data_IF_017998861721
#
_entry.id   IF_017998861721
#
_cell.length_a   1.000
_cell.length_b   1.000
_cell.length_c   1.000
_cell.angle_alpha   90.00
_cell.angle_beta   90.00
_cell.angle_gamma   90.00
#
_symmetry.space_group_name_H-M   'P 1'
#
loop_
_entity.id
_entity.type
_entity.pdbx_description
1 polymer ?
#
# COMPACT_ATOMS: atom_id res chain seq x y z
N UNK A 1 5.28 18.36 9.83
CA UNK A 1 5.70 18.02 8.84
C UNK A 1 5.51 16.37 8.35
N UNK A 2 3.72 16.32 8.02
CA UNK A 2 3.92 14.69 8.06
C UNK A 2 5.17 14.56 7.03
N UNK A 3 4.43 12.38 6.87
CA UNK A 3 4.78 12.28 5.48
C UNK A 3 3.59 11.80 4.79
N UNK A 4 3.40 12.45 3.66
CA UNK A 4 2.29 12.24 2.60
C UNK A 4 2.84 10.70 1.87
N UNK A 5 1.42 9.81 1.53
CA UNK A 5 1.64 8.88 0.57
C UNK A 5 0.51 8.45 0.35
N UNK A 6 0.37 8.62 -1.24
CA UNK A 6 -0.73 8.94 -2.52
C UNK A 6 -0.51 7.19 -2.65
N UNK A 7 -1.89 6.30 -2.89
CA UNK A 7 -1.80 5.06 -3.71
C UNK A 7 -2.42 5.27 -5.35
N UNK A 8 -1.78 4.78 -6.10
CA UNK A 8 -2.71 5.19 -7.34
C UNK A 8 -2.43 3.63 -7.85
N UNK A 9 -3.08 3.65 -8.76
CA UNK A 9 -3.33 3.17 -9.97
C UNK A 9 -4.50 3.55 -11.05
N UNK A 10 -4.47 2.89 -12.04
CA UNK A 10 -5.59 3.63 -13.73
C UNK A 10 -6.52 2.33 -13.35
N UNK A 11 -6.49 1.25 -12.16
CA UNK A 11 -7.17 -0.11 -12.15
C UNK A 11 -8.15 -0.35 -10.89
N UNK A 12 -9.08 -0.30 -10.98
CA UNK A 12 -9.47 -1.58 -9.76
C UNK A 12 -9.17 -2.34 -9.34
N UNK A 13 -9.19 -3.06 -7.89
CA UNK A 13 -8.99 -4.22 -7.57
C UNK A 13 -7.31 -4.57 -7.36
N UNK A 14 -6.20 -3.87 -8.11
CA UNK A 14 -4.84 -3.62 -7.52
C UNK A 14 -4.54 -3.43 -6.61
N UNK A 15 -5.18 -3.48 -5.63
CA UNK A 15 -4.94 -3.57 -4.04
C UNK A 15 -4.65 -2.67 -3.20
N UNK A 16 -4.87 -1.18 -3.80
CA UNK A 16 -4.81 0.36 -3.52
C UNK A 16 -5.39 0.15 -1.94
N UNK A 17 -6.49 -0.07 -1.43
CA UNK A 17 -7.44 0.10 -0.21
C UNK A 17 -6.51 -1.03 0.48
N UNK A 18 -6.24 -1.98 0.23
CA UNK A 18 -5.52 -3.17 1.07
C UNK A 18 -4.00 -2.19 1.11
N UNK A 19 -3.69 -1.98 0.76
CA UNK A 19 -2.02 -1.24 1.26
C UNK A 19 -2.50 -0.33 2.18
N UNK A 20 -3.95 0.72 1.75
CA UNK A 20 -4.27 1.55 2.67
C UNK A 20 -4.53 1.15 4.29
N UNK A 21 -5.14 0.18 3.99
CA UNK A 21 -5.66 -0.71 5.39
C UNK A 21 -4.41 -1.32 6.32
N UNK A 22 -2.87 -1.94 5.40
CA UNK A 22 -2.12 -2.29 6.02
C UNK A 22 -0.91 -0.83 6.59
N UNK A 23 -1.14 -0.23 5.75
CA UNK A 23 -0.32 1.34 6.24
C UNK A 23 -0.97 1.70 7.45
N UNK A 24 -2.38 1.90 7.16
CA UNK A 24 -3.21 2.34 8.54
C UNK A 24 -2.45 1.11 9.71
N UNK A 25 -2.68 0.06 9.70
CA UNK A 25 -2.26 -1.07 10.78
C UNK A 25 -1.08 -0.89 11.13
N UNK A 26 -0.03 -0.44 10.48
CA UNK A 26 1.52 -0.70 10.87
C UNK A 26 1.24 0.73 11.88
N UNK A 27 1.22 1.78 11.11
CA UNK A 27 1.63 3.15 11.58
C UNK A 27 0.35 3.17 13.44
N UNK A 28 -0.49 2.87 13.36
CA UNK A 28 -1.19 3.18 14.76
C UNK A 28 -0.38 1.80 15.34
N UNK A 29 -0.13 0.78 15.02
CA UNK A 29 0.74 -0.30 15.71
C UNK A 29 2.04 0.14 16.19
N UNK A 30 2.80 1.34 15.50
CA UNK A 30 3.63 2.22 15.84
C UNK A 30 3.49 3.27 16.80
N UNK A 31 2.25 3.59 17.16
CA UNK A 31 1.59 4.49 18.06
C UNK A 31 1.85 6.48 17.26
N UNK A 32 1.67 5.84 15.94
CA UNK A 32 1.42 7.49 15.24
C UNK A 32 0.28 7.69 14.78
N UNK A 33 0.46 8.92 14.53
CA UNK A 33 -0.80 9.67 14.13
C UNK A 33 -1.32 9.41 12.24
N UNK A 34 -2.42 9.27 11.87
CA UNK A 34 -2.31 9.03 11.09
C UNK A 34 -3.92 9.56 10.18
N UNK A 35 -3.78 10.33 9.22
CA UNK A 35 -5.00 10.48 8.75
C UNK A 35 -5.28 9.55 7.50
N UNK A 36 -6.53 8.91 7.03
CA UNK A 36 -6.70 8.17 5.84
C UNK A 36 -7.45 9.01 5.05
N UNK A 37 -7.21 9.55 3.85
CA UNK A 37 -8.00 10.70 2.72
C UNK A 37 -8.58 9.09 2.03
N UNK A 38 -9.91 9.02 2.22
CA UNK A 38 -10.59 8.28 0.85
C UNK A 38 -11.30 9.32 -0.49
N UNK A 39 -10.65 8.98 -1.60
CA UNK A 39 -10.67 9.97 -2.68
C UNK A 39 -11.97 9.14 -3.59
N UNK A 40 -12.07 7.78 -3.31
CA UNK A 40 -13.18 7.04 -4.18
C UNK A 40 -14.15 7.55 -3.68
N UNK A 41 -15.52 7.59 -4.26
CA UNK A 41 -16.30 8.06 -4.40
C UNK A 41 -17.62 6.79 -3.74
N UNK A 42 -17.13 5.41 -3.70
CA UNK A 42 -17.66 4.61 -3.49
C UNK A 42 -17.32 4.64 -1.73
N UNK A 43 -16.52 5.48 -1.74
CA UNK A 43 -16.08 5.16 0.34
C UNK A 43 -16.27 4.11 1.08
N UNK A 44 -15.24 3.14 0.70
CA UNK A 44 -14.47 2.11 0.70
C UNK A 44 -13.67 1.94 1.55
N UNK A 45 -12.95 2.82 1.82
CA UNK A 45 -12.02 2.64 3.69
C UNK A 45 -12.96 3.77 4.44
N UNK A 46 -13.72 4.60 4.10
CA UNK A 46 -14.63 5.07 4.93
C UNK A 46 -15.41 3.96 5.90
N UNK A 47 -16.28 3.14 5.27
CA UNK A 47 -17.25 2.10 5.59
C UNK A 47 -16.19 1.42 6.22
N UNK A 48 -14.83 0.76 5.61
CA UNK A 48 -14.33 -0.06 6.23
C UNK A 48 -13.93 0.18 7.66
N UNK A 49 -13.27 2.21 7.66
CA UNK A 49 -13.17 2.10 9.24
C UNK A 49 -14.09 1.92 9.85
N UNK A 50 -15.72 2.46 9.87
CA UNK A 50 -17.09 2.65 10.48
C UNK A 50 -17.08 0.82 11.04
N UNK A 51 -16.90 0.15 10.19
CA UNK A 51 -16.85 -1.48 10.67
C UNK A 51 -16.15 -2.00 11.79
N UNK A 52 -14.72 -0.93 11.56
CA UNK A 52 -13.64 -1.35 12.25
C UNK A 52 -13.71 -0.43 13.90
N UNK A 53 -14.47 0.47 13.99
CA UNK A 53 -15.25 1.08 15.17
C UNK A 53 -15.86 0.26 15.94
N UNK A 54 -17.11 -0.11 14.61
CA UNK A 54 -17.87 -1.23 15.67
C UNK A 54 -17.71 -2.38 15.97
N UNK A 55 -16.58 -2.75 15.30
CA UNK A 55 -16.09 -4.74 15.55
C UNK A 55 -14.90 -4.12 17.30
N UNK A 56 -14.13 -2.88 17.34
CA UNK A 56 -13.59 -2.48 18.77
C UNK A 56 -12.05 -2.74 18.11
N UNK A 57 -12.15 -2.83 16.88
CA UNK A 57 -10.43 -3.02 16.52
C UNK A 57 -10.21 -1.33 15.21
N UNK A 58 -10.31 -0.41 16.04
CA UNK A 58 -9.61 0.95 15.81
C UNK A 58 -8.42 1.33 16.74
N UNK A 59 -8.03 2.36 16.39
CA UNK A 59 -6.92 2.98 16.91
C UNK A 59 -7.32 4.81 17.04
N UNK A 60 -7.61 5.40 18.38
CA UNK A 60 -8.11 6.49 18.27
C UNK A 60 -6.80 8.01 17.39
N UNK A 61 -5.93 7.25 17.39
CA UNK A 61 -4.71 7.76 16.39
C UNK A 61 -4.62 7.91 15.07
N UNK A 62 -5.67 6.98 14.37
CA UNK A 62 -6.34 7.06 13.15
C UNK A 62 -7.18 7.77 12.81
N UNK A 63 -7.57 8.50 11.49
CA UNK A 63 -8.70 9.57 11.44
C UNK A 63 -8.87 8.79 9.57
N UNK A 64 -10.13 9.26 9.58
CA UNK A 64 -10.32 8.69 8.04
C UNK A 64 -11.24 9.43 7.97
N UNK A 65 -11.31 10.62 6.59
CA UNK A 65 -12.00 11.42 5.70
C UNK A 65 -12.26 11.21 4.13
N UNK A 66 -12.92 10.92 3.45
CA UNK A 66 -13.91 10.94 2.35
C UNK A 66 -14.04 12.50 1.65
N UNK A 67 -13.70 12.43 0.40
CA UNK A 67 -13.86 13.80 -0.45
C UNK A 67 -13.46 12.88 -1.93
N UNK A 68 -14.16 14.02 -2.52
CA UNK A 68 -14.35 13.62 -4.41
C UNK A 68 -14.01 15.07 -4.72
N UNK A 69 -13.24 16.38 -4.05
CA UNK A 69 -13.69 17.53 -4.49
C UNK A 69 -11.82 17.48 -4.55
N UNK A 70 -11.15 17.89 -5.55
CA UNK A 70 -9.40 18.07 -5.69
C UNK A 70 -9.33 19.31 -5.08
N UNK A 71 -10.01 20.36 -4.48
CA UNK A 71 -9.77 21.57 -3.89
C UNK A 71 -9.42 21.13 -2.58
N UNK A 72 -10.70 20.33 -1.83
CA UNK A 72 -10.58 19.87 -0.62
C UNK A 72 -9.44 19.29 -0.10
N UNK A 73 -8.53 18.32 -1.01
CA UNK A 73 -7.38 17.33 -1.10
C UNK A 73 -6.11 18.59 -0.54
N UNK A 74 -6.26 19.86 -0.87
CA UNK A 74 -4.98 20.48 -1.02
C UNK A 74 -5.43 21.30 0.73
N UNK A 75 -6.84 21.18 1.01
CA UNK A 75 -6.76 22.10 1.88
C UNK A 75 -6.95 20.63 3.42
N UNK A 76 -6.96 19.93 3.09
CA UNK A 76 -7.08 18.79 4.10
C UNK A 76 -5.49 18.53 4.27
N UNK A 77 -4.55 18.36 3.46
CA UNK A 77 -3.52 18.11 3.67
C UNK A 77 -2.64 19.31 4.26
N UNK A 78 -2.65 20.40 3.96
CA UNK A 78 -2.00 21.72 4.39
C UNK A 78 -2.53 21.98 5.77
N UNK A 79 -3.45 21.64 6.23
CA UNK A 79 -4.35 22.10 7.58
C UNK A 79 -3.49 20.41 8.74
N UNK A 80 -3.53 19.23 8.36
CA UNK A 80 -2.92 18.40 9.07
C UNK A 80 -1.99 17.98 8.95
N UNK A 81 -0.88 18.34 8.03
CA UNK A 81 0.38 17.88 7.68
C UNK A 81 1.29 18.39 9.28
N UNK A 82 1.23 19.37 10.05
CA UNK A 82 1.59 19.53 11.38
C UNK A 82 0.79 18.52 12.28
N UNK A 83 -0.27 18.43 12.24
CA UNK A 83 -1.41 17.49 13.47
C UNK A 83 -0.56 16.22 13.23
N UNK A 84 -0.44 15.47 12.25
CA UNK A 84 -0.23 14.57 12.20
C UNK A 84 1.22 13.30 12.24
N UNK A 85 1.74 12.35 12.11
CA UNK A 85 2.72 11.94 11.30
C UNK A 85 2.56 11.18 9.77
N UNK A 86 1.95 10.95 9.69
CA UNK A 86 1.38 10.49 8.01
C UNK A 86 -0.08 10.70 7.67
N UNK A 87 0.10 11.37 6.26
CA UNK A 87 -1.60 11.33 5.73
C UNK A 87 -1.13 10.22 4.41
N UNK A 88 -2.06 9.56 4.28
CA UNK A 88 -2.33 8.47 3.51
C UNK A 88 -3.65 8.91 2.42
N UNK A 89 -3.74 9.01 1.06
CA UNK A 89 -4.32 9.39 0.26
C UNK A 89 -4.34 8.00 -1.00
N UNK A 90 -6.25 7.55 -0.66
CA UNK A 90 -6.22 6.37 -1.17
C UNK A 90 -7.15 6.85 -2.50
N UNK A 91 -6.64 6.70 -3.96
CA UNK A 91 -7.60 7.11 -5.06
C UNK A 91 -8.74 6.06 -5.46
N UNK A 92 -9.56 6.59 -6.50
CA UNK A 92 -10.22 6.14 -7.27
C UNK A 92 -9.28 5.00 -8.45
N UNK A 93 -9.49 4.19 -8.77
CA UNK A 93 -9.26 3.63 -10.03
C UNK A 93 -8.90 3.77 -11.26
N UNK A 94 -9.84 4.41 -11.24
CA UNK A 94 -9.68 5.23 -12.82
C UNK A 94 -9.02 6.94 -13.33
N UNK A 95 -8.42 7.29 -11.50
CA UNK A 95 -8.02 9.06 -11.55
C UNK A 95 -6.56 8.92 -12.51
N UNK A 96 -7.11 9.21 -13.21
CA UNK A 96 -6.15 10.30 -14.19
C UNK A 96 -6.34 11.57 -13.97
N UNK A 97 -7.71 12.07 -13.60
CA UNK A 97 -7.94 13.43 -13.55
C UNK A 97 -7.27 13.99 -12.02
N UNK A 98 -7.08 13.09 -11.03
CA UNK A 98 -6.44 13.31 -9.61
C UNK A 98 -5.09 12.79 -9.72
N UNK A 99 -4.17 12.47 -10.82
CA UNK A 99 -3.15 12.34 -10.80
C UNK A 99 -2.16 12.99 -10.38
N UNK A 100 -2.51 14.52 -11.42
CA UNK A 100 -1.37 15.65 -11.26
C UNK A 100 -1.42 16.23 -10.09
N UNK A 101 -2.89 16.57 -9.56
CA UNK A 101 -3.31 17.12 -8.07
C UNK A 101 -2.65 15.77 -7.03
N UNK A 102 -2.61 14.74 -7.08
CA UNK A 102 -1.85 13.86 -5.82
C UNK A 102 -0.62 14.03 -6.27
N UNK A 103 0.24 14.06 -7.61
CA UNK A 103 1.41 14.51 -7.33
C UNK A 103 2.44 15.55 -6.60
N UNK A 104 1.06 16.50 -6.56
CA UNK A 104 1.14 18.03 -6.16
C UNK A 104 1.60 17.74 -4.37
N UNK A 105 0.91 16.97 -4.04
CA UNK A 105 0.67 16.66 -2.17
C UNK A 105 1.05 15.87 -1.80
N UNK A 106 1.68 14.95 -2.06
CA UNK A 106 2.00 13.33 -1.78
C UNK A 106 3.78 13.44 -1.50
N UNK A 107 4.75 12.85 -0.81
CA UNK A 107 5.64 12.77 -0.51
C UNK A 107 6.37 11.52 -1.72
N UNK A 108 5.63 10.70 -1.79
CA UNK A 108 5.57 9.05 -2.49
C UNK A 108 4.54 8.83 -3.13
N UNK A 109 4.92 8.14 -4.51
CA UNK A 109 3.29 7.89 -4.92
C UNK A 109 3.47 5.88 -4.88
N UNK A 110 2.67 5.58 -4.39
CA UNK A 110 3.01 4.16 -4.41
C UNK A 110 2.05 3.35 -5.45
N UNK A 111 2.48 2.83 -5.91
CA UNK A 111 1.83 1.88 -7.23
C UNK A 111 1.48 0.56 -6.92
N UNK A 112 0.30 -0.09 -6.58
CA UNK A 112 0.24 -1.73 -6.76
C UNK A 112 0.05 -2.23 -7.95
N UNK A 113 1.47 -3.83 -7.95
CA UNK A 113 0.66 -3.93 -9.39
C UNK A 113 0.83 -5.50 -8.63
N UNK A 114 -0.23 -6.51 -9.41
CA UNK A 114 -0.64 -7.75 -9.20
C UNK A 114 0.44 -8.38 -10.37
N UNK A 115 0.44 -9.71 -10.65
CA UNK A 115 1.05 -10.86 -11.58
C UNK A 115 0.01 -10.68 -13.08
N UNK A 116 -1.25 -10.23 -12.77
CA UNK A 116 -1.91 -10.33 -14.07
C UNK A 116 -1.71 -9.00 -15.10
N UNK A 117 -1.77 -9.60 -16.53
CA UNK A 117 -1.45 -8.82 -17.48
C UNK A 117 -2.04 -7.40 -17.51
N UNK A 118 -3.22 -7.39 -16.79
CA UNK A 118 -4.28 -5.64 -17.22
C UNK A 118 -3.66 -5.14 -15.69
N UNK A 119 -2.95 -5.81 -14.81
CA UNK A 119 -2.73 -4.94 -13.78
C UNK A 119 -0.91 -4.09 -14.32
N UNK A 120 -0.40 -4.82 -14.89
CA UNK A 120 0.91 -4.53 -15.53
C UNK A 120 0.97 -3.65 -16.19
N UNK A 121 -0.20 -3.76 -17.66
CA UNK A 121 -0.58 -2.52 -18.54
C UNK A 121 -0.54 -1.29 -17.74
N UNK A 122 -1.47 -1.05 -16.84
CA UNK A 122 -1.77 0.08 -15.81
C UNK A 122 -1.07 0.59 -15.52
N UNK A 123 0.01 -0.48 -14.90
CA UNK A 123 1.28 0.32 -14.15
C UNK A 123 2.60 0.66 -14.89
N UNK A 124 2.28 0.36 -16.26
CA UNK A 124 3.40 1.36 -17.17
C UNK A 124 2.72 2.31 -17.33
N UNK A 125 1.23 2.62 -18.02
CA UNK A 125 0.79 3.64 -18.25
C UNK A 125 0.62 4.57 -17.06
N UNK A 126 1.04 4.37 -15.83
CA UNK A 126 0.89 5.52 -14.59
C UNK A 126 2.70 5.43 -14.33
N UNK A 127 3.24 4.55 -14.87
CA UNK A 127 4.93 4.92 -14.79
C UNK A 127 5.34 6.49 -16.25
N UNK A 128 4.20 6.22 -17.44
CA UNK A 128 4.33 7.09 -18.59
C UNK A 128 4.16 8.44 -18.04
N UNK A 129 3.17 7.93 -17.42
CA UNK A 129 2.31 9.31 -16.64
C UNK A 129 3.51 10.29 -16.08
N UNK A 130 4.02 9.52 -14.77
CA UNK A 130 4.98 10.23 -14.43
C UNK A 130 6.44 10.57 -14.71
N UNK A 131 6.58 10.36 -15.98
CA UNK A 131 8.13 10.22 -16.31
C UNK A 131 7.33 11.53 -17.36
N UNK A 132 6.19 11.59 -18.17
CA UNK A 132 5.82 12.65 -18.69
C UNK A 132 5.53 13.39 -18.06
N UNK A 133 5.13 13.53 -16.77
CA UNK A 133 4.98 14.75 -15.38
C UNK A 133 6.34 15.32 -15.91
N UNK A 134 7.47 14.98 -14.61
CA UNK A 134 9.03 15.28 -14.87
C UNK A 134 9.15 16.01 -15.82
N UNK A 135 8.94 15.94 -17.49
CA UNK A 135 9.13 16.55 -18.42
C UNK A 135 8.25 18.16 -18.55
N UNK A 136 7.28 18.01 -17.63
CA UNK A 136 6.96 18.97 -18.04
C UNK A 136 6.91 20.20 -16.73
N UNK A 137 7.47 19.75 -15.43
CA UNK A 137 7.90 20.95 -14.45
C UNK A 137 9.33 21.19 -15.04
N UNK A 138 10.11 22.19 -14.21
CA UNK A 138 10.63 22.86 -14.45
C UNK A 138 11.99 22.45 -13.41
N UNK A 139 11.24 22.00 -12.95
CA UNK A 139 13.01 20.43 -11.60
C UNK A 139 12.03 19.26 -11.48
N UNK A 140 12.16 18.51 -12.12
CA UNK A 140 12.37 16.90 -12.54
C UNK A 140 12.47 16.54 -10.79
N UNK A 141 13.02 17.47 -9.92
CA UNK A 141 13.29 16.64 -8.21
C UNK A 141 12.03 16.97 -7.60
N UNK A 142 11.14 18.08 -7.91
CA UNK A 142 10.14 18.31 -7.12
C UNK A 142 8.54 17.43 -7.41
N UNK A 143 8.75 16.74 -8.54
CA UNK A 143 7.74 15.32 -8.41
C UNK A 143 8.48 14.32 -7.56
N UNK A 144 7.31 13.67 -6.72
CA UNK A 144 7.69 12.51 -5.73
C UNK A 144 7.57 11.24 -6.44
N UNK A 145 8.63 10.71 -6.26
CA UNK A 145 9.49 9.49 -6.20
C UNK A 145 8.15 8.33 -6.42
N UNK A 146 7.98 7.82 -7.65
CA UNK A 146 7.09 6.49 -7.85
C UNK A 146 7.69 5.16 -7.55
N UNK A 147 7.17 4.38 -6.68
CA UNK A 147 7.29 3.43 -6.34
C UNK A 147 6.27 2.28 -6.14
N UNK A 148 6.89 1.23 -7.28
CA UNK A 148 6.09 -0.13 -7.23
C UNK A 148 6.10 -0.90 -6.41
N UNK A 149 5.09 -1.47 -5.91
CA UNK A 149 4.97 -2.81 -4.71
C UNK A 149 4.17 -3.53 -5.39
N UNK A 150 4.35 -5.07 -5.56
CA UNK A 150 3.76 -6.42 -5.62
C UNK A 150 2.81 -7.07 -4.61
N UNK A 151 1.90 -6.80 -5.23
CA UNK A 151 0.75 -7.19 -4.45
C UNK A 151 0.47 -8.22 -4.30
N UNK A 152 -0.89 -9.57 -3.90
CA UNK A 152 -1.35 -10.66 -4.47
C UNK A 152 -0.33 -11.52 -4.57
N UNK A 153 0.64 -11.22 -3.94
CA UNK A 153 2.11 -12.65 -4.39
C UNK A 153 1.76 -13.53 -4.44
N UNK A 154 1.83 -15.07 -4.34
CA UNK A 154 1.73 -16.41 -4.02
C UNK A 154 2.70 -15.93 -3.06
N UNK A 155 2.14 -16.90 -1.69
CA UNK A 155 3.27 -17.20 -0.44
C UNK A 155 4.81 -17.43 -0.37
N UNK A 156 4.85 -18.40 -1.19
CA UNK A 156 5.77 -19.11 -1.14
C UNK A 156 6.99 -18.34 -2.33
N UNK A 157 6.56 -17.47 -2.91
CA UNK A 157 7.33 -16.24 -3.63
C UNK A 157 7.70 -15.30 -2.48
N UNK A 158 7.25 -14.80 -1.42
CA UNK A 158 7.79 -14.20 -0.67
C UNK A 158 8.60 -14.70 0.69
N UNK A 159 8.90 -16.58 0.90
CA UNK A 159 9.28 -16.93 1.79
C UNK A 159 10.79 -16.47 1.62
N UNK A 160 11.38 -16.97 0.36
CA UNK A 160 12.65 -16.67 -0.38
C UNK A 160 12.88 -15.03 -0.23
N UNK A 161 13.00 -14.36 0.14
CA UNK A 161 13.44 -13.17 0.91
C UNK A 161 14.95 -12.75 0.13
N UNK A 162 15.55 -14.05 -0.12
CA UNK A 162 17.07 -13.37 -0.36
C UNK A 162 17.63 -14.15 -1.52
N UNK A 163 16.78 -14.70 -2.34
CA UNK A 163 17.10 -15.82 -3.19
C UNK A 163 15.76 -16.15 -4.19
N UNK A 164 15.88 -14.23 -5.27
CA UNK A 164 14.53 -14.99 -6.43
C UNK A 164 15.40 -15.87 -7.00
N UNK A 165 14.31 -17.01 -7.28
CA UNK A 165 15.13 -18.44 -8.04
C UNK A 165 15.51 -18.08 -9.20
N UNK A 166 16.92 -18.27 -9.85
CA UNK A 166 17.24 -18.20 -10.75
C UNK A 166 16.94 -18.57 -11.81
N UNK A 167 17.06 -17.59 -12.97
CA UNK A 167 15.97 -17.53 -14.13
C UNK A 167 16.13 -19.51 -14.59
N UNK A 168 16.98 -19.93 -14.18
CA UNK A 168 17.16 -21.54 -14.83
C UNK A 168 16.64 -22.55 -13.85
N UNK A 169 16.07 -21.84 -12.16
CA UNK A 169 15.23 -22.58 -11.50
C UNK A 169 13.89 -22.76 -11.35
N UNK A 170 13.69 -21.97 -12.56
CA UNK A 170 11.88 -20.99 -12.31
C UNK A 170 11.73 -22.43 -13.32
N UNK A 171 10.82 -23.04 -12.60
CA UNK A 171 9.98 -23.99 -13.67
C UNK A 171 8.33 -24.27 -13.71
N UNK A 172 8.25 -23.21 -13.08
CA UNK A 172 6.55 -22.61 -13.34
C UNK A 172 6.68 -20.92 -14.32
N UNK A 173 5.48 -20.93 -14.97
CA UNK A 173 4.71 -19.83 -15.60
C UNK A 173 4.68 -18.54 -14.76
N UNK A 174 4.52 -18.97 -13.21
CA UNK A 174 4.12 -17.83 -12.45
C UNK A 174 5.46 -17.24 -11.51
N UNK A 175 6.70 -17.53 -12.16
CA UNK A 175 8.00 -17.55 -11.47
C UNK A 175 8.71 -16.76 -12.65
N UNK A 176 8.47 -17.05 -14.12
CA UNK A 176 9.17 -16.05 -14.54
C UNK A 176 7.97 -15.18 -14.87
N UNK A 177 6.89 -15.01 -15.29
CA UNK A 177 6.29 -13.92 -15.39
C UNK A 177 6.44 -12.83 -13.86
N UNK A 178 6.86 -13.07 -12.37
CA UNK A 178 7.01 -12.49 -11.29
C UNK A 178 8.69 -11.70 -11.65
N UNK A 179 9.38 -13.04 -12.54
CA UNK A 179 10.74 -12.48 -12.46
C UNK A 179 10.45 -11.07 -13.62
N UNK A 180 10.08 -11.14 -14.86
CA UNK A 180 9.87 -10.47 -15.66
C UNK A 180 9.46 -8.68 -15.28
N UNK A 181 8.23 -9.34 -13.89
CA UNK A 181 7.88 -7.84 -13.17
C UNK A 181 8.94 -7.30 -13.08
N UNK A 182 9.69 -7.97 -11.80
CA UNK A 182 11.01 -7.38 -11.25
C UNK A 182 12.16 -6.52 -11.81
N UNK A 183 12.32 -7.19 -13.40
CA UNK A 183 12.80 -6.71 -14.25
C UNK A 183 12.28 -5.39 -14.87
N UNK A 184 11.26 -5.01 -14.97
CA UNK A 184 10.31 -4.57 -16.00
C UNK A 184 10.10 -3.16 -14.69
N UNK A 185 9.50 -3.25 -13.95
CA UNK A 185 9.07 -2.04 -13.00
C UNK A 185 10.06 -2.06 -11.61
N UNK A 186 11.06 -2.88 -11.51
CA UNK A 186 12.38 -2.43 -9.98
C UNK A 186 11.47 -2.16 -8.99
N UNK A 187 10.99 -2.86 -8.78
CA UNK A 187 9.67 -2.55 -7.19
C UNK A 187 10.00 -2.34 -5.81
N UNK A 188 9.43 -2.29 -5.09
CA UNK A 188 9.67 -2.21 -3.66
C UNK A 188 10.31 -3.77 -3.07
N UNK A 189 11.66 -3.74 -2.53
CA UNK A 189 11.57 -5.13 -1.63
C UNK A 189 10.91 -6.29 -1.12
N UNK A 190 10.11 -4.84 -0.50
CA UNK A 190 8.48 -5.93 0.37
C UNK A 190 7.70 -6.22 -0.80
N UNK A 191 7.27 -7.28 -1.06
CA UNK A 191 5.78 -7.82 -1.49
C UNK A 191 4.89 -7.96 -0.80
N UNK A 192 3.68 -8.09 -1.37
CA UNK A 192 2.76 -7.89 -0.37
C UNK A 192 2.05 -9.59 -0.82
N UNK A 193 1.92 -10.49 0.16
CA UNK A 193 1.65 -11.60 0.05
C UNK A 193 -0.26 -11.84 -0.49
N UNK A 194 -0.77 -12.81 -0.83
CA UNK A 194 -2.20 -13.04 -0.33
C UNK A 194 -2.11 -13.91 1.20
N UNK A 195 -2.63 -13.37 2.06
CA UNK A 195 -2.99 -13.99 3.46
C UNK A 195 -4.61 -14.02 3.86
N UNK A 196 -5.13 -14.89 3.99
CA UNK A 196 -6.46 -14.93 5.02
C UNK A 196 -6.78 -13.31 6.16
N UNK A 197 -5.70 -13.24 6.68
CA UNK A 197 -5.69 -12.26 7.67
C UNK A 197 -5.49 -10.79 6.60
N UNK A 198 -5.39 -10.38 5.67
CA UNK A 198 -5.84 -9.67 5.38
C UNK A 198 -7.37 -9.14 4.68
N UNK A 199 -7.85 -10.32 4.30
CA UNK A 199 -8.99 -10.36 3.95
C UNK A 199 -10.29 -10.24 5.45
N UNK A 200 -9.58 -10.70 6.92
CA UNK A 200 -10.23 -9.98 7.63
C UNK A 200 -9.75 -9.01 8.70
N UNK A 201 -9.38 -8.68 7.85
CA UNK A 201 -8.43 -6.72 8.22
C UNK A 201 -9.55 -6.25 7.27
N UNK A 202 -10.10 -6.80 6.25
CA UNK A 202 -10.81 -5.75 5.03
C UNK A 202 -12.07 -5.95 5.95
N UNK A 203 -12.38 -7.12 6.65
CA UNK A 203 -14.55 -7.44 7.07
C UNK A 203 -13.90 -6.62 8.69
N UNK A 204 -13.25 -6.78 9.09
CA UNK A 204 -13.10 -7.09 10.64
C UNK A 204 -12.17 -5.09 11.24
N UNK A 205 -11.46 -4.43 11.02
CA UNK A 205 -10.82 -3.64 10.90
C UNK A 205 -9.20 -3.43 10.80
N UNK A 206 -8.52 -3.01 11.89
CA UNK A 206 -7.14 -2.58 12.04
C UNK A 206 -6.60 -4.05 12.38
N UNK A 207 -4.97 -4.62 11.74
CA UNK A 207 -4.96 -5.80 12.17
C UNK A 207 -4.34 -5.79 13.72
N UNK A 208 -3.69 -4.55 13.93
CA UNK A 208 -3.83 -4.83 15.75
C UNK A 208 -4.58 -5.21 16.68
N UNK A 209 -6.06 -4.50 16.14
CA UNK A 209 -6.82 -4.77 16.76
C UNK A 209 -7.53 -6.33 17.21
N UNK A 210 -7.45 -6.73 16.16
CA UNK A 210 -7.66 -8.04 16.01
C UNK A 210 -6.96 -9.19 16.71
N UNK A 211 -5.90 -8.70 16.63
CA UNK A 211 -4.34 -9.28 17.28
C UNK A 211 -4.60 -9.26 18.40
N UNK A 212 -4.79 -7.82 19.15
CA UNK A 212 -5.64 -7.80 20.55
C UNK A 212 -6.49 -9.43 21.10
N UNK A 213 -7.82 -8.92 20.15
CA UNK A 213 -9.11 -9.67 20.49
C UNK A 213 -8.39 -11.14 20.40
N UNK A 214 -7.63 -11.58 19.47
CA UNK A 214 -7.10 -12.91 19.72
C UNK A 214 -6.39 -13.19 20.60
N UNK A 215 -5.59 -12.59 21.19
CA UNK A 215 -4.63 -12.81 22.14
C UNK A 215 -5.02 -12.87 24.01
N UNK A 216 -6.53 -11.88 23.81
CA UNK A 216 -7.51 -12.05 25.22
C UNK A 216 -8.43 -12.87 25.14
N UNK A 217 -8.65 -13.78 23.78
CA UNK A 217 -10.14 -14.50 23.84
C UNK A 217 -9.25 -15.96 24.03
N UNK A 218 -9.91 -17.13 23.55
CA UNK A 218 -10.07 -18.58 24.44
C UNK A 218 -8.59 -19.22 23.29
N UNK A 219 -8.18 -19.99 24.08
CA UNK A 219 -7.01 -20.72 24.27
C UNK A 219 -7.11 -21.16 22.58
N UNK A 220 -7.96 -21.15 21.79
CA UNK A 220 -7.80 -21.63 20.14
C UNK A 220 -7.75 -20.09 19.56
N UNK A 221 -7.99 -19.34 19.71
CA UNK A 221 -7.65 -17.59 19.41
C UNK A 221 -5.99 -17.23 19.53
N UNK A 222 -5.56 -17.78 20.57
CA UNK A 222 -3.99 -17.52 20.78
C UNK A 222 -3.24 -17.96 19.91
N UNK A 223 -3.84 -19.18 19.39
CA UNK A 223 -2.79 -19.58 18.10
C UNK A 223 -3.18 -18.96 16.67
N UNK A 224 -4.14 -18.00 16.60
CA UNK A 224 -4.55 -16.99 15.17
C UNK A 224 -3.56 -15.76 15.58
N UNK A 225 -3.39 -15.49 16.78
CA UNK A 225 -2.62 -14.14 17.22
C UNK A 225 -1.47 -14.00 16.71
N UNK A 226 -0.72 -15.53 17.23
CA UNK A 226 0.78 -15.37 15.65
C UNK A 226 0.90 -14.89 14.11
N UNK A 227 -1.12 -15.17 14.14
CA UNK A 227 -0.61 -15.19 12.28
C UNK A 227 -1.03 -13.59 12.10
N UNK A 228 -1.71 -13.23 12.76
CA UNK A 228 -1.91 -11.39 12.73
C UNK A 228 -0.41 -11.09 13.70
N UNK A 229 -0.03 -11.27 14.08
CA UNK A 229 1.44 -10.44 14.48
C UNK A 229 2.31 -10.56 13.53
N UNK A 230 2.43 -11.86 12.69
CA UNK A 230 3.05 -11.89 11.77
C UNK A 230 2.61 -11.24 10.28
N UNK A 231 1.55 -11.31 9.97
CA UNK A 231 0.77 -10.22 9.38
C UNK A 231 1.06 -8.47 9.39
N UNK A 232 1.24 -8.21 10.67
CA UNK A 232 1.18 -6.75 11.20
C UNK A 232 3.13 -6.52 11.33
N UNK A 233 4.09 -7.21 11.53
CA UNK A 233 4.75 -6.85 11.30
C UNK A 233 5.24 -6.79 9.74
N UNK A 234 4.79 -7.57 8.71
CA UNK A 234 4.82 -7.34 7.14
C UNK A 234 4.31 -6.38 6.69
N UNK A 235 3.29 -5.72 7.49
CA UNK A 235 3.10 -4.49 7.05
C UNK A 235 3.79 -3.35 7.88
N UNK A 236 4.45 -3.61 8.63
CA UNK A 236 4.92 -2.54 9.04
C UNK A 236 6.74 -2.67 8.32
N UNK A 237 7.04 -3.69 7.75
CA UNK A 237 8.51 -3.70 6.79
C UNK A 237 8.22 -3.38 5.58
N UNK A 238 6.44 -3.10 5.60
CA UNK A 238 6.38 -2.53 3.67
C UNK A 238 6.15 -1.14 4.44
N UNK A 239 5.60 -0.43 5.00
CA UNK A 239 5.51 0.85 5.53
C UNK A 239 6.53 1.81 5.58
N UNK A 240 8.19 1.12 6.25
CA UNK A 240 9.54 0.91 6.18
C UNK A 240 10.18 1.34 5.26
N UNK A 241 9.91 0.15 4.04
CA UNK A 241 10.28 -0.34 3.13
C UNK A 241 9.72 1.12 1.88
N UNK A 242 8.47 1.55 2.29
CA UNK A 242 8.19 2.81 1.26
C UNK A 242 9.12 3.99 1.41
N UNK A 243 8.77 4.13 3.16
CA UNK A 243 9.75 5.46 4.01
C UNK A 243 11.06 5.44 2.91
N UNK A 244 11.87 4.55 3.21
CA UNK A 244 13.81 4.19 2.94
C UNK A 244 13.63 3.61 1.24
N UNK A 245 12.31 3.70 0.48
CA UNK A 245 12.40 3.15 -1.09
C UNK A 245 13.27 2.46 -1.50
N UNK A 246 14.00 1.21 -0.79
CA UNK A 246 14.63 0.37 -0.92
C UNK A 246 14.08 -0.82 -2.22
N UNK A 247 14.68 -1.06 -3.40
CA UNK A 247 14.30 -1.74 -4.35
C UNK A 247 14.65 -3.48 -4.32
N UNK A 248 14.18 -4.10 -4.78
CA UNK A 248 14.62 -5.23 -5.30
C UNK A 248 15.43 -5.48 -6.49
N UNK A 249 16.66 -5.96 -5.34
CA UNK A 249 18.02 -6.29 -6.23
C UNK A 249 17.57 -7.75 -7.33
N UNK A 250 17.95 -7.10 -8.88
CA UNK A 250 17.56 -8.00 -9.90
C UNK A 250 18.59 -8.98 -9.59
N UNK A 251 18.65 -10.67 -9.16
CA UNK A 251 19.77 -11.27 -8.81
C UNK A 251 20.24 -11.36 -10.35
N UNK A 252 22.10 -10.87 -10.79
CA UNK A 252 22.52 -10.95 -11.25
C UNK A 252 23.03 -12.10 -11.80
N UNK A 253 22.31 -12.50 -12.76
CA UNK A 253 22.52 -13.85 -13.52
C UNK A 253 23.91 -13.72 -13.97
N UNK A 254 24.82 -14.36 -13.36
CA UNK A 254 26.04 -14.92 -14.17
C UNK A 254 25.89 -15.95 -15.15
#
# INVERSE_FOLDING_TARGET
MAIVIGLMNRKGGAGKSTLTKLLASAIAHSKKKCLVIDLDPAEDILKWWTRAESNGHYDEKIMVRATTVAEDLYEIVAKNDDTVDFIIIDTKGEGAEWADDLAGVVDRIVVPCTNANPDRDRTRETIAWHDDLKKRVVSADQIPPLQVVLTRVPPVMVRRKRDLPKPKDITTRDFHRHYEIVAEFNPLSTMVPERPQYREMDEQGLLGGIMNRCRNGQWSDKGQALHYESALAHAIDLMNNIIEGTKMEPSHGA
#
